data_IF_796314482566
#
_entry.id   IF_796314482566
#
_cell.length_a   1.000
_cell.length_b   1.000
_cell.length_c   1.000
_cell.angle_alpha   90.00
_cell.angle_beta   90.00
_cell.angle_gamma   90.00
#
_symmetry.space_group_name_H-M   'P 1'
#
loop_
_entity.id
_entity.type
_entity.pdbx_description
1 polymer ?
#
# COMPACT_ATOMS: atom_id res chain seq x y z
N UNK A 1 -0.58 3.53 2.75
CA UNK A 1 0.43 2.05 2.41
C UNK A 1 0.60 2.15 1.08
N UNK A 2 2.06 1.77 0.98
CA UNK A 2 2.86 1.56 -0.03
C UNK A 2 3.07 -0.20 0.08
N UNK A 3 2.68 -0.61 -1.54
CA UNK A 3 3.15 -1.88 -1.47
C UNK A 3 3.98 -2.28 -2.75
N UNK A 4 4.82 -2.50 -2.99
CA UNK A 4 6.54 -2.10 -4.13
C UNK A 4 7.13 -3.14 -3.46
N UNK A 5 8.21 -4.33 -4.44
CA UNK A 5 9.35 -5.10 -3.91
C UNK A 5 10.62 -4.03 -3.62
N UNK A 6 10.47 -3.03 -4.44
CA UNK A 6 11.49 -1.96 -4.24
C UNK A 6 11.39 -0.96 -3.23
N UNK A 7 12.92 -1.24 -2.20
CA UNK A 7 13.11 -0.04 -1.16
C UNK A 7 13.33 1.27 -1.54
N UNK A 8 14.07 1.39 -2.59
CA UNK A 8 13.82 2.62 -3.43
C UNK A 8 12.80 3.87 -3.49
N UNK A 9 11.87 2.54 -3.88
CA UNK A 9 10.42 3.62 -4.03
C UNK A 9 10.02 3.81 -2.57
N UNK A 10 10.02 3.16 -1.94
CA UNK A 10 9.33 3.09 -0.41
C UNK A 10 10.17 4.67 0.15
N UNK A 11 11.05 4.71 -0.25
CA UNK A 11 12.11 5.67 0.77
C UNK A 11 11.45 6.68 0.24
N UNK A 12 11.63 6.68 -1.61
CA UNK A 12 11.39 7.86 -2.22
C UNK A 12 10.39 8.28 -2.01
N UNK A 13 9.17 7.63 -2.16
CA UNK A 13 8.20 7.85 -1.58
C UNK A 13 7.96 8.62 -0.52
N UNK A 14 7.72 8.25 0.71
CA UNK A 14 8.03 9.11 2.26
C UNK A 14 8.93 9.96 2.08
N UNK A 15 9.50 10.30 1.22
CA UNK A 15 10.50 11.44 1.22
C UNK A 15 10.03 12.83 0.60
N UNK A 16 9.26 12.40 -0.82
CA UNK A 16 8.28 13.09 -1.60
C UNK A 16 7.02 13.82 -0.70
N UNK A 17 6.91 12.45 -0.24
CA UNK A 17 5.36 12.95 0.36
C UNK A 17 5.34 13.09 2.31
N UNK A 18 6.77 13.29 2.69
CA UNK A 18 7.11 13.73 4.07
C UNK A 18 6.21 14.92 4.75
N UNK A 19 6.33 16.13 3.89
CA UNK A 19 5.88 17.12 3.92
C UNK A 19 4.38 18.10 3.76
N UNK A 20 3.70 16.72 3.15
CA UNK A 20 2.30 16.31 2.64
C UNK A 20 1.18 16.53 4.54
N UNK A 21 0.59 17.07 4.13
CA UNK A 21 -1.01 17.46 5.31
C UNK A 21 -2.03 17.40 4.66
N UNK A 22 -2.78 16.07 5.16
CA UNK A 22 -4.16 16.09 4.47
C UNK A 22 -4.98 16.19 5.86
N UNK A 23 -6.00 17.04 6.06
CA UNK A 23 -6.84 18.21 6.80
C UNK A 23 -5.63 18.29 8.14
N UNK A 24 -4.75 19.26 8.06
CA UNK A 24 -4.09 19.36 8.86
C UNK A 24 -2.82 18.52 9.49
N UNK A 25 -3.03 17.56 9.43
CA UNK A 25 -2.78 16.06 9.52
C UNK A 25 -1.40 15.23 8.61
N UNK A 26 -0.33 15.04 9.66
CA UNK A 26 0.69 14.58 8.85
C UNK A 26 0.23 12.86 8.34
N UNK A 27 1.10 12.44 6.98
CA UNK A 27 0.73 11.25 6.20
C UNK A 27 1.52 10.64 7.33
N UNK A 28 0.84 9.04 7.69
CA UNK A 28 1.19 7.91 8.03
C UNK A 28 1.52 6.77 7.10
N UNK A 29 2.90 6.37 6.80
CA UNK A 29 3.05 5.29 5.87
C UNK A 29 3.38 3.76 7.21
N UNK A 30 2.55 2.93 5.68
CA UNK A 30 2.83 1.23 6.41
C UNK A 30 3.18 1.04 5.16
N UNK A 31 4.49 -0.09 5.11
CA UNK A 31 5.34 -0.49 4.26
C UNK A 31 4.75 -2.03 3.91
N UNK A 32 4.78 -2.17 2.85
CA UNK A 32 4.48 -4.06 2.55
C UNK A 32 5.32 -4.24 1.46
N UNK A 33 5.97 -4.74 1.49
CA UNK A 33 7.08 -5.82 0.32
C UNK A 33 6.98 -6.72 -0.95
N UNK A 34 6.01 -6.96 -0.36
CA UNK A 34 4.79 -8.32 -1.22
C UNK A 34 3.18 -8.09 -0.82
N UNK A 35 3.03 -9.09 -1.78
CA UNK A 35 1.40 -8.64 -1.73
C UNK A 35 0.94 -9.92 -0.58
N UNK A 36 1.59 -10.52 -0.05
CA UNK A 36 1.23 -11.42 1.01
C UNK A 36 1.47 -10.25 2.24
N UNK A 37 2.02 -9.76 2.79
CA UNK A 37 2.38 -8.36 3.37
C UNK A 37 1.15 -7.53 3.57
N UNK A 38 1.23 -7.19 2.04
CA UNK A 38 -0.33 -6.07 2.27
C UNK A 38 -1.33 -6.79 2.85
N UNK A 39 -1.47 -8.00 2.50
CA UNK A 39 -2.59 -8.83 2.63
C UNK A 39 -2.84 -8.57 4.45
N UNK A 40 -1.82 -9.06 5.13
CA UNK A 40 -1.57 -9.14 5.97
C UNK A 40 -2.04 -7.62 7.03
N UNK A 41 -1.12 -6.63 6.54
CA UNK A 41 -1.77 -4.68 7.22
C UNK A 41 -3.24 -4.85 6.64
N UNK A 42 -3.73 -5.03 5.88
CA UNK A 42 -4.89 -4.59 5.18
C UNK A 42 -5.48 -5.54 6.22
N UNK A 43 -5.84 -6.82 6.65
CA UNK A 43 -6.71 -7.41 7.66
C UNK A 43 -6.14 -7.07 9.23
N UNK A 44 -5.20 -6.27 9.35
CA UNK A 44 -5.06 -6.33 10.84
C UNK A 44 -5.10 -4.63 10.84
N UNK A 45 -5.07 -3.85 10.34
CA UNK A 45 -4.67 -2.22 10.19
C UNK A 45 -6.07 -1.31 9.88
N UNK A 46 -7.38 -1.66 10.53
CA UNK A 46 -8.16 -0.80 9.53
C UNK A 46 -8.07 0.81 9.56
N UNK A 47 -9.22 1.41 8.68
CA UNK A 47 -8.94 2.49 8.24
C UNK A 47 -7.86 3.11 7.07
N UNK A 48 -6.84 2.15 6.57
CA UNK A 48 -6.17 2.38 5.42
C UNK A 48 -7.06 3.42 4.47
N UNK A 49 -6.58 4.80 4.20
CA UNK A 49 -7.56 5.59 3.62
C UNK A 49 -6.99 5.30 1.73
N UNK A 50 -5.71 5.24 1.81
CA UNK A 50 -5.16 5.04 0.77
C UNK A 50 -4.19 3.59 0.15
N UNK A 51 -4.02 3.41 -0.23
CA UNK A 51 -2.63 2.14 -1.26
C UNK A 51 -1.98 2.52 -2.46
N UNK A 52 -0.76 2.81 -2.43
CA UNK A 52 0.17 3.12 -3.76
C UNK A 52 0.25 1.60 -3.83
N UNK A 53 0.34 1.16 -5.00
CA UNK A 53 0.38 -0.50 -5.23
C UNK A 53 1.12 -0.50 -6.70
N UNK A 54 2.50 -1.21 -6.61
CA UNK A 54 2.62 -1.34 -7.69
C UNK A 54 1.42 -2.55 -8.50
N UNK A 55 1.73 -2.45 -9.62
CA UNK A 55 1.08 -3.73 -10.57
C UNK A 55 1.99 -5.22 -10.55
N UNK A 56 3.29 -5.49 -10.79
CA UNK A 56 4.65 -5.98 -11.23
C UNK A 56 5.99 -5.72 -10.24
N UNK A 57 5.57 -7.20 -9.29
CA UNK A 57 6.24 -7.56 -7.96
C UNK A 57 6.67 -8.63 -7.97
N UNK A 58 6.53 -9.71 -7.68
CA UNK A 58 7.18 -11.35 -7.12
C UNK A 58 6.20 -12.14 -8.66
N UNK A 59 4.86 -11.04 -8.92
CA UNK A 59 4.76 -11.95 -10.10
C UNK A 59 3.85 -10.69 -11.55
N UNK A 60 4.30 -10.72 -12.61
CA UNK A 60 3.68 -9.77 -13.16
C UNK A 60 2.12 -9.35 -13.04
N UNK A 61 1.64 -10.14 -12.34
CA UNK A 61 0.12 -9.68 -11.97
C UNK A 61 -0.15 -9.27 -10.61
N UNK A 62 0.65 -9.42 -9.91
CA UNK A 62 0.66 -9.46 -8.36
C UNK A 62 -0.21 -8.72 -7.59
N UNK A 63 0.13 -7.25 -7.99
CA UNK A 63 -0.79 -5.78 -7.48
C UNK A 63 -1.88 -5.99 -8.14
N UNK A 64 -2.40 -6.55 -9.32
CA UNK A 64 -4.03 -7.31 -10.03
C UNK A 64 -4.73 -7.98 -9.18
N UNK A 65 -3.73 -9.25 -8.68
CA UNK A 65 -4.89 -10.17 -7.60
C UNK A 65 -5.12 -9.23 -6.25
N UNK A 66 -3.82 -8.64 -5.70
CA UNK A 66 -4.09 -7.73 -4.65
C UNK A 66 -5.53 -7.02 -4.64
N UNK A 67 -5.66 -6.39 -5.63
CA UNK A 67 -6.81 -5.10 -5.93
C UNK A 67 -7.92 -5.82 -5.89
N UNK A 68 -7.92 -6.75 -6.25
CA UNK A 68 -9.51 -7.88 -6.45
C UNK A 68 -9.44 -8.25 -5.07
N UNK A 69 -8.45 -8.91 -4.70
CA UNK A 69 -9.03 -9.69 -2.93
C UNK A 69 -9.31 -8.29 -2.29
N UNK A 70 -8.53 -6.95 -2.55
CA UNK A 70 -9.01 -5.55 -1.56
C UNK A 70 -10.23 -5.40 -1.73
N UNK A 71 -10.81 -5.33 -2.98
CA UNK A 71 -12.71 -4.84 -3.35
C UNK A 71 -13.46 -5.96 -3.13
N UNK A 72 -12.94 -7.56 -3.26
CA UNK A 72 -14.27 -8.55 -3.93
C UNK A 72 -13.86 -9.34 -2.35
N UNK A 73 -12.66 -9.77 -1.68
CA UNK A 73 -12.96 -10.32 -0.23
C UNK A 73 -12.99 -9.29 0.68
N UNK A 74 -12.49 -8.15 0.98
CA UNK A 74 -12.31 -7.10 2.09
C UNK A 74 -13.14 -6.16 1.93
N UNK A 75 -14.16 -5.92 0.92
CA UNK A 75 -15.36 -5.23 0.46
C UNK A 75 -14.95 -3.55 0.80
N UNK A 76 -13.16 -3.70 0.70
CA UNK A 76 -12.83 -2.21 0.67
C UNK A 76 -12.37 -1.00 -0.36
N UNK A 77 -13.71 -0.23 -0.76
CA UNK A 77 -14.17 0.89 -1.63
C UNK A 77 -13.99 2.23 -1.46
#
# INVERSE_FOLDING_TARGET
>A
MVVDDDADVHSTTTFALSSLEVQGRPLEFLHAYSAHEARELLARVPGIAVVLLDVVMEQPDAGLHLVHYIRDTLGLT
#
